data_IF_753633077771
#
_entry.id   IF_753633077771
#
_cell.length_a   1.000
_cell.length_b   1.000
_cell.length_c   1.000
_cell.angle_alpha   90.00
_cell.angle_beta   90.00
_cell.angle_gamma   90.00
#
_symmetry.space_group_name_H-M   'P 1'
#
loop_
_entity.id
_entity.type
_entity.pdbx_description
1 polymer ?
#
# COMPACT_ATOMS: atom_id res chain seq x y z
N UNK A 1 -44.76 20.56 -41.92
CA UNK A 1 -45.17 20.26 -40.75
C UNK A 1 -44.18 19.04 -40.29
N UNK A 2 -42.92 19.63 -39.79
CA UNK A 2 -41.77 18.16 -38.95
C UNK A 2 -42.41 17.83 -38.00
N UNK A 3 -42.80 16.97 -37.70
CA UNK A 3 -42.79 16.38 -36.14
C UNK A 3 -41.64 16.27 -35.75
N UNK A 4 -40.61 16.90 -34.80
CA UNK A 4 -39.31 16.40 -34.42
C UNK A 4 -39.38 15.84 -32.94
N UNK A 5 -39.69 13.92 -32.87
CA UNK A 5 -39.66 13.28 -32.29
C UNK A 5 -38.82 13.46 -30.93
N UNK A 6 -38.83 14.19 -29.92
CA UNK A 6 -37.85 13.97 -29.17
C UNK A 6 -37.93 12.81 -27.91
N UNK A 7 -36.44 12.04 -28.55
CA UNK A 7 -35.90 10.61 -27.53
C UNK A 7 -35.66 11.02 -26.46
N UNK A 8 -36.36 10.64 -25.05
CA UNK A 8 -35.72 11.01 -23.76
C UNK A 8 -35.11 9.57 -23.37
N UNK A 9 -33.85 9.39 -23.06
CA UNK A 9 -33.07 8.45 -22.91
C UNK A 9 -33.42 8.59 -21.30
N UNK A 10 -34.34 8.02 -20.76
CA UNK A 10 -34.49 7.59 -19.19
C UNK A 10 -32.90 6.94 -18.94
N UNK A 11 -32.07 7.42 -18.34
CA UNK A 11 -30.63 6.78 -17.28
C UNK A 11 -31.29 7.23 -15.98
N UNK A 12 -31.70 5.14 -15.84
CA UNK A 12 -31.58 5.00 -14.64
C UNK A 12 -29.94 4.80 -13.64
N UNK A 13 -30.56 5.45 -13.01
CA UNK A 13 -29.06 5.42 -12.00
C UNK A 13 -29.30 4.18 -11.25
N UNK A 14 -29.30 2.95 -11.33
CA UNK A 14 -29.30 1.72 -10.20
C UNK A 14 -28.66 2.67 -8.82
N UNK A 15 -28.94 2.09 -7.54
CA UNK A 15 -28.37 2.72 -6.55
C UNK A 15 -27.39 1.59 -6.20
N UNK A 16 -25.83 1.61 -6.87
CA UNK A 16 -25.16 0.82 -6.58
C UNK A 16 -25.34 0.78 -4.82
N UNK A 17 -25.19 -0.67 -4.64
CA UNK A 17 -25.60 -1.60 -2.82
C UNK A 17 -24.54 -0.34 -1.79
N UNK A 18 -25.27 0.04 -1.30
CA UNK A 18 -25.38 0.93 -0.31
C UNK A 18 -24.62 0.17 1.08
N UNK A 19 -25.30 -1.11 1.08
CA UNK A 19 -25.59 -2.04 2.19
C UNK A 19 -24.31 -3.10 2.42
N UNK A 20 -23.04 -3.05 1.17
CA UNK A 20 -21.96 -4.06 1.25
C UNK A 20 -20.72 -3.18 2.41
N UNK A 21 -20.92 -1.20 1.97
CA UNK A 21 -19.52 -1.32 2.75
C UNK A 21 -19.62 -1.43 4.06
N UNK A 22 -21.26 -1.54 4.86
CA UNK A 22 -21.66 -1.02 6.29
C UNK A 22 -21.47 -2.17 7.22
N UNK A 23 -21.19 -3.21 6.65
CA UNK A 23 -21.22 -4.58 7.47
C UNK A 23 -19.91 -5.31 7.39
N UNK A 24 -18.99 -4.31 5.74
CA UNK A 24 -17.33 -4.79 6.23
C UNK A 24 -17.18 -4.06 7.01
N UNK A 25 -17.55 -2.83 7.25
CA UNK A 25 -16.56 -1.61 7.73
C UNK A 25 -17.00 -1.91 9.34
N UNK A 26 -18.45 -2.31 9.86
CA UNK A 26 -18.37 -2.92 10.41
C UNK A 26 -17.58 -3.89 11.46
N UNK A 27 -17.17 -5.11 10.68
CA UNK A 27 -16.36 -5.90 10.90
C UNK A 27 -14.94 -4.84 11.27
N UNK A 28 -14.35 -4.84 10.38
CA UNK A 28 -13.20 -3.59 10.34
C UNK A 28 -13.00 -2.81 11.60
N UNK A 29 -14.27 -2.41 12.64
CA UNK A 29 -14.40 -1.54 12.99
C UNK A 29 -14.46 -2.63 15.12
N UNK A 30 -14.86 -3.23 13.95
CA UNK A 30 -14.94 -4.53 15.58
C UNK A 30 -13.74 -5.37 15.90
N UNK A 31 -12.79 -5.46 14.50
CA UNK A 31 -11.35 -5.89 14.95
C UNK A 31 -10.53 -4.99 15.20
N UNK A 32 -10.74 -3.90 14.85
CA UNK A 32 -9.85 -2.28 15.39
C UNK A 32 -9.95 -1.53 16.80
N UNK A 33 -11.41 -2.32 17.03
CA UNK A 33 -12.20 -1.84 18.73
C UNK A 33 -11.30 -2.18 20.02
N UNK A 34 -11.30 -1.55 20.72
CA UNK A 34 -10.88 -2.22 21.99
C UNK A 34 -11.22 -3.31 22.57
N UNK A 35 -12.73 -3.47 22.09
CA UNK A 35 -13.69 -4.77 22.72
C UNK A 35 -13.02 -5.81 21.94
N UNK A 36 -12.12 -5.65 21.34
CA UNK A 36 -12.04 -7.02 20.19
C UNK A 36 -13.55 -7.50 19.49
N UNK A 37 -12.93 -8.71 18.85
CA UNK A 37 -14.44 -9.77 18.55
C UNK A 37 -14.14 -10.91 19.42
N UNK A 38 -15.23 -11.33 19.45
CA UNK A 38 -15.43 -12.54 20.37
C UNK A 38 -15.48 -13.98 20.44
N UNK A 39 -16.01 -13.97 18.67
CA UNK A 39 -16.42 -15.37 17.62
C UNK A 39 -15.79 -14.67 16.58
N UNK A 40 -14.24 -15.18 16.78
CA UNK A 40 -13.05 -14.90 15.81
C UNK A 40 -13.37 -16.12 14.71
N UNK A 41 -13.59 -17.61 14.67
CA UNK A 41 -14.14 -18.13 13.88
C UNK A 41 -15.30 -18.49 13.09
N UNK A 42 -16.22 -17.26 13.49
CA UNK A 42 -16.90 -17.19 12.32
C UNK A 42 -16.49 -16.39 11.66
N UNK A 43 -16.32 -15.30 11.84
CA UNK A 43 -15.75 -13.94 11.26
C UNK A 43 -14.08 -13.59 10.51
N UNK A 44 -13.36 -15.09 10.68
CA UNK A 44 -12.56 -15.64 10.37
C UNK A 44 -11.85 -16.15 8.79
N UNK A 45 -11.16 -16.15 8.18
CA UNK A 45 -11.28 -16.99 7.16
C UNK A 45 -9.49 -17.42 6.60
N UNK A 46 -9.32 -18.49 5.78
CA UNK A 46 -7.75 -18.86 5.46
C UNK A 46 -7.16 -18.35 6.71
N UNK A 47 -5.71 -17.75 6.26
CA UNK A 47 -4.46 -17.44 7.54
C UNK A 47 -5.13 -17.04 8.83
N UNK A 48 -6.28 -16.50 8.58
CA UNK A 48 -7.03 -15.65 10.23
C UNK A 48 -7.16 -16.70 11.09
N UNK A 49 -8.13 -17.28 10.18
CA UNK A 49 -8.72 -18.61 10.74
C UNK A 49 -7.78 -20.13 11.55
N UNK A 50 -6.73 -19.73 10.54
CA UNK A 50 -5.54 -21.25 11.27
C UNK A 50 -4.80 -20.48 11.98
N UNK A 51 -4.37 -19.24 11.91
CA UNK A 51 -3.25 -18.64 12.56
C UNK A 51 -3.41 -17.87 13.72
N UNK A 52 -4.36 -17.09 13.77
CA UNK A 52 -5.16 -15.99 14.35
C UNK A 52 -6.31 -15.81 15.32
N UNK A 53 -7.01 -16.77 15.85
CA UNK A 53 -7.98 -16.68 16.32
C UNK A 53 -8.15 -17.19 17.93
N UNK A 54 -7.00 -17.35 18.17
CA UNK A 54 -6.55 -17.18 19.76
C UNK A 54 -5.68 -16.02 20.12
N UNK A 55 -5.24 -15.13 19.00
CA UNK A 55 -4.84 -13.82 19.14
C UNK A 55 -5.65 -12.84 19.62
N UNK A 56 -4.87 -11.75 20.38
CA UNK A 56 -5.62 -10.92 20.67
C UNK A 56 -6.14 -9.71 18.99
N UNK A 57 -7.59 -9.11 18.96
CA UNK A 57 -7.31 -8.27 17.33
C UNK A 57 -6.50 -6.96 17.65
N UNK A 58 -5.92 -6.40 16.52
CA UNK A 58 -5.38 -5.68 16.54
C UNK A 58 -5.72 -4.27 17.40
N UNK A 59 -6.77 -3.82 17.51
CA UNK A 59 -7.72 -2.84 18.27
C UNK A 59 -7.33 -3.18 20.01
N UNK A 60 -7.43 -4.94 20.63
CA UNK A 60 -7.03 -5.05 21.55
C UNK A 60 -5.73 -4.73 21.87
N UNK A 61 -5.00 -4.81 20.60
CA UNK A 61 -3.54 -4.56 20.95
C UNK A 61 -2.70 -3.46 20.79
N UNK A 62 -3.73 -2.13 20.94
CA UNK A 62 -3.32 -1.49 20.93
C UNK A 62 -3.64 -0.05 21.68
N UNK A 63 -2.53 0.61 22.14
CA UNK A 63 -2.60 1.58 23.36
C UNK A 63 -3.45 2.56 23.05
N UNK A 64 -3.82 3.08 24.56
CA UNK A 64 -5.11 3.35 25.05
C UNK A 64 -5.33 4.76 23.97
N UNK A 65 -5.87 5.15 23.49
CA UNK A 65 -6.33 6.58 22.79
C UNK A 65 -5.36 6.70 21.35
N UNK A 66 -5.27 5.42 21.07
CA UNK A 66 -5.22 5.25 19.47
C UNK A 66 -6.07 5.29 18.60
N UNK A 67 -6.49 5.79 17.19
CA UNK A 67 -7.17 6.30 16.38
C UNK A 67 -7.32 5.91 15.44
N UNK A 68 -7.58 5.74 14.03
CA UNK A 68 -7.65 5.01 13.14
C UNK A 68 -8.57 5.96 11.59
N UNK A 69 -7.89 5.40 11.08
CA UNK A 69 -8.85 5.69 9.30
C UNK A 69 -8.87 4.77 8.10
N UNK A 70 -9.72 4.92 8.07
CA UNK A 70 -10.14 4.05 6.39
C UNK A 70 -10.44 4.19 5.13
N UNK A 71 -9.19 3.63 4.16
CA UNK A 71 -9.62 3.87 2.89
C UNK A 71 -10.24 2.82 2.06
N UNK A 72 -11.11 2.81 1.20
CA UNK A 72 -11.17 1.91 0.44
C UNK A 72 -10.34 1.64 -0.87
N UNK A 73 -8.88 0.64 -0.85
CA UNK A 73 -8.37 0.60 -2.05
C UNK A 73 -8.94 -0.35 -3.30
N UNK A 74 -9.34 -1.37 -2.88
CA UNK A 74 -10.42 -2.03 -4.46
C UNK A 74 -11.56 -2.66 -3.74
N UNK A 75 -12.37 -2.90 -4.65
CA UNK A 75 -13.59 -3.62 -3.91
C UNK A 75 -14.21 -4.09 -5.14
N UNK A 76 -15.14 -5.05 -5.02
CA UNK A 76 -16.45 -6.21 -5.79
C UNK A 76 -16.90 -6.40 -5.25
N UNK A 77 -17.88 -7.77 -5.33
CA UNK A 77 -19.01 -8.12 -5.21
C UNK A 77 -18.50 -9.04 -3.37
N UNK A 78 -17.07 -9.90 -3.85
CA UNK A 78 -16.69 -10.46 -3.53
C UNK A 78 -15.38 -10.52 -2.06
N UNK A 79 -14.72 -8.93 -2.37
CA UNK A 79 -13.60 -9.32 -1.56
C UNK A 79 -13.77 -7.28 -1.83
N UNK A 80 -12.80 -6.81 -1.05
CA UNK A 80 -12.53 -5.61 -0.53
C UNK A 80 -11.47 -5.48 0.46
N UNK A 81 -10.64 -4.28 0.03
CA UNK A 81 -9.23 -4.33 0.69
C UNK A 81 -9.28 -2.72 1.47
N UNK A 82 -9.41 -2.87 2.43
CA UNK A 82 -8.80 -1.43 3.34
C UNK A 82 -7.31 -0.93 3.45
N UNK A 83 -7.13 0.72 2.90
CA UNK A 83 -5.88 1.43 3.86
C UNK A 83 -6.21 1.61 4.83
N UNK A 84 -5.35 1.16 6.21
CA UNK A 84 -5.78 1.32 7.22
C UNK A 84 -4.71 2.64 7.66
N UNK A 85 -4.87 3.77 8.09
CA UNK A 85 -4.19 4.23 9.29
C UNK A 85 -4.06 4.48 10.06
N UNK A 86 -3.44 3.73 11.59
CA UNK A 86 -3.34 3.97 12.59
C UNK A 86 -2.49 4.63 13.11
N UNK A 87 -2.93 5.47 13.79
CA UNK A 87 -2.43 6.69 14.93
C UNK A 87 -1.84 6.27 16.29
N UNK A 88 -0.97 6.15 16.91
CA UNK A 88 -0.33 6.22 17.99
C UNK A 88 -0.11 7.00 18.74
N UNK A 89 0.83 7.24 20.50
CA UNK A 89 1.39 7.94 20.76
C UNK A 89 2.66 8.43 19.92
N UNK A 90 2.51 9.33 18.67
CA UNK A 90 3.50 9.90 18.22
C UNK A 90 4.11 8.87 17.48
N UNK A 91 3.72 7.62 16.91
CA UNK A 91 3.74 6.93 15.52
C UNK A 91 2.07 7.01 14.84
N UNK A 92 2.75 6.46 13.46
CA UNK A 92 1.36 6.27 12.54
C UNK A 92 1.94 5.24 11.10
N UNK A 93 1.12 4.39 11.30
CA UNK A 93 1.65 3.07 10.49
C UNK A 93 0.44 3.19 9.14
N UNK A 94 0.87 2.59 8.43
CA UNK A 94 -0.59 1.94 7.31
C UNK A 94 -0.21 0.61 7.97
N UNK A 95 -1.75 0.06 7.77
CA UNK A 95 -2.32 -1.73 7.51
C UNK A 95 -2.84 -1.28 6.16
N UNK A 96 -3.03 -3.11 5.62
CA UNK A 96 -4.32 -3.40 4.99
C UNK A 96 -5.00 -4.45 5.40
N UNK A 97 -6.22 -4.45 5.24
CA UNK A 97 -7.33 -5.25 5.72
C UNK A 97 -7.54 -5.46 4.34
N UNK A 98 -7.79 -7.18 4.58
CA UNK A 98 -8.46 -7.79 3.38
C UNK A 98 -9.68 -8.75 3.71
N UNK A 99 -11.07 -8.06 3.07
CA UNK A 99 -11.84 -8.88 3.49
C UNK A 99 -12.51 -9.89 2.38
N UNK A 100 -13.01 -10.87 2.34
CA UNK A 100 -13.89 -11.59 1.51
C UNK A 100 -15.24 -12.07 1.90
N UNK A 101 -16.04 -12.11 0.93
CA UNK A 101 -17.03 -12.49 0.99
C UNK A 101 -16.98 -14.12 1.25
N UNK A 102 -17.52 -14.61 2.27
CA UNK A 102 -17.65 -16.33 2.23
C UNK A 102 -19.45 -16.39 2.75
N UNK A 103 -20.18 -17.30 2.00
CA UNK A 103 -21.74 -17.67 2.07
C UNK A 103 -22.52 -16.44 2.48
N UNK A 104 -21.86 -15.36 1.79
CA UNK A 104 -22.66 -13.86 1.62
C UNK A 104 -22.53 -13.31 2.71
N UNK A 105 -21.50 -13.71 3.65
CA UNK A 105 -21.01 -12.79 5.21
C UNK A 105 -20.02 -12.43 4.67
N UNK A 106 -18.74 -11.07 4.99
CA UNK A 106 -17.76 -10.56 5.04
C UNK A 106 -17.36 -11.09 6.29
N UNK A 107 -15.48 -11.85 5.69
CA UNK A 107 -14.51 -12.39 6.69
C UNK A 107 -13.79 -12.02 6.50
N UNK A 108 -12.24 -11.55 7.90
CA UNK A 108 -11.37 -11.08 7.75
C UNK A 108 -10.69 -12.21 7.55
N UNK A 109 -10.13 -12.15 5.96
CA UNK A 109 -9.00 -13.25 4.95
C UNK A 109 -7.47 -12.80 5.54
N UNK A 110 -7.38 -11.71 5.43
CA UNK A 110 -5.49 -11.13 5.92
C UNK A 110 -5.24 -9.58 6.92
N UNK A 111 -4.74 -9.04 7.43
CA UNK A 111 -4.04 -8.17 7.78
C UNK A 111 -2.57 -7.98 7.48
N UNK A 112 -2.05 -7.11 6.61
CA UNK A 112 -0.75 -6.79 6.62
C UNK A 112 -0.31 -5.59 6.72
N UNK A 113 0.94 -5.15 7.01
CA UNK A 113 1.76 -4.25 7.06
C UNK A 113 3.12 -4.59 6.50
N UNK A 114 3.95 -3.53 6.03
CA UNK A 114 5.00 -3.52 5.48
C UNK A 114 6.20 -4.10 6.85
N UNK A 115 6.65 -5.05 6.64
CA UNK A 115 7.22 -5.64 8.18
C UNK A 115 8.63 -5.55 8.30
N UNK A 116 8.86 -4.11 8.59
CA UNK A 116 10.63 -3.65 8.79
C UNK A 116 10.54 -4.28 9.86
N UNK A 117 12.33 -5.12 10.48
CA UNK A 117 12.74 -5.47 11.64
C UNK A 117 13.17 -3.91 12.57
N UNK A 118 12.96 -4.43 13.82
CA UNK A 118 13.59 -3.08 14.81
C UNK A 118 15.06 -2.55 14.47
N UNK A 119 15.65 -3.29 12.99
CA UNK A 119 16.95 -3.03 13.28
C UNK A 119 17.07 -1.58 12.18
N UNK A 120 15.87 -1.59 11.16
CA UNK A 120 15.48 -0.14 10.71
C UNK A 120 15.52 1.46 11.75
N UNK A 121 14.74 1.08 12.51
CA UNK A 121 14.62 2.11 13.92
C UNK A 121 15.83 2.16 14.61
N UNK A 122 16.67 1.12 14.80
CA UNK A 122 18.06 1.34 15.44
C UNK A 122 18.81 1.92 14.42
N UNK A 123 18.82 1.53 13.36
CA UNK A 123 20.25 2.53 12.57
C UNK A 123 19.80 3.95 12.34
N UNK A 124 18.60 4.47 12.00
CA UNK A 124 17.40 5.20 12.15
C UNK A 124 18.47 6.39 12.85
N UNK A 125 18.16 5.68 14.78
CA UNK A 125 18.33 6.22 15.81
C UNK A 125 19.92 6.52 15.81
N UNK A 126 21.02 5.77 15.67
CA UNK A 126 22.47 5.42 15.58
C UNK A 126 22.76 6.52 14.30
N UNK A 127 22.28 6.57 13.21
CA UNK A 127 22.68 7.40 11.89
C UNK A 127 21.99 9.44 12.32
N UNK A 128 21.13 9.38 13.19
CA UNK A 128 20.77 10.60 13.66
C UNK A 128 21.26 11.26 14.26
N UNK A 129 21.99 10.67 15.44
CA UNK A 129 22.97 11.40 16.05
C UNK A 129 24.06 11.48 16.03
N UNK A 130 25.12 11.20 14.54
CA UNK A 130 26.20 11.66 14.20
C UNK A 130 26.57 12.50 12.76
N UNK A 131 27.65 13.20 12.51
CA UNK A 131 27.79 13.58 11.66
C UNK A 131 27.95 12.46 10.30
N UNK A 132 27.22 12.45 9.58
CA UNK A 132 27.31 11.18 8.47
C UNK A 132 28.72 11.78 7.49
N UNK A 133 29.02 10.69 6.97
CA UNK A 133 29.44 11.25 4.97
C UNK A 133 28.45 10.82 4.33
N UNK A 134 29.06 10.85 3.17
CA UNK A 134 27.78 11.07 2.19
C UNK A 134 27.08 9.18 2.15
N UNK A 135 28.20 8.50 2.27
CA UNK A 135 27.64 7.13 2.32
C UNK A 135 26.55 6.94 3.38
N UNK A 136 26.70 6.95 4.57
CA UNK A 136 26.38 7.42 5.60
C UNK A 136 24.54 8.17 5.46
N UNK A 137 25.18 9.31 4.58
CA UNK A 137 23.86 10.56 4.54
C UNK A 137 23.12 9.23 3.25
N UNK A 138 22.98 9.07 2.52
CA UNK A 138 22.53 8.08 1.59
C UNK A 138 21.78 6.88 1.93
N UNK A 139 22.59 6.09 2.72
CA UNK A 139 21.62 5.20 3.42
C UNK A 139 20.79 5.78 4.27
N UNK A 140 20.57 6.64 5.24
CA UNK A 140 19.52 7.14 6.30
C UNK A 140 18.63 7.82 5.62
N UNK A 141 18.85 8.69 4.71
CA UNK A 141 17.63 8.83 3.68
C UNK A 141 16.89 8.04 3.06
N UNK A 142 17.42 7.02 2.74
CA UNK A 142 16.89 5.98 2.19
C UNK A 142 15.59 5.06 3.07
N UNK A 143 16.82 4.48 4.48
CA UNK A 143 15.99 4.24 5.55
C UNK A 143 14.77 5.20 6.08
N UNK A 144 14.91 6.74 6.07
CA UNK A 144 14.02 7.20 6.29
C UNK A 144 12.51 7.22 5.46
N UNK A 145 13.24 7.28 3.87
CA UNK A 145 12.15 7.17 3.37
C UNK A 145 11.36 5.30 2.63
N UNK A 146 12.03 4.45 3.62
CA UNK A 146 11.31 3.53 3.58
C UNK A 146 10.56 3.17 4.46
N UNK A 147 10.74 3.95 5.42
CA UNK A 147 9.78 3.70 6.59
C UNK A 147 8.67 4.59 6.65
N UNK A 148 8.34 5.80 5.32
CA UNK A 148 7.47 6.56 5.37
C UNK A 148 6.14 6.02 4.95
N UNK A 149 5.04 6.61 5.74
CA UNK A 149 3.62 6.70 5.08
C UNK A 149 3.21 6.57 3.93
N UNK A 150 2.30 5.65 2.82
CA UNK A 150 1.83 5.83 1.84
C UNK A 150 1.16 6.92 1.52
N UNK A 151 1.04 8.30 1.96
CA UNK A 151 1.09 9.53 1.61
C UNK A 151 1.55 10.20 1.84
N UNK A 152 2.83 10.24 2.12
CA UNK A 152 3.96 10.67 2.25
C UNK A 152 4.93 9.66 0.98
N UNK A 153 4.79 9.01 0.93
CA UNK A 153 5.48 8.68 -0.67
C UNK A 153 5.38 8.97 -1.40
N UNK A 154 3.58 9.57 -1.74
CA UNK A 154 3.29 9.76 -2.82
C UNK A 154 3.42 11.13 -2.98
N UNK A 155 3.43 11.79 -1.82
CA UNK A 155 3.73 13.31 -2.52
C UNK A 155 5.22 13.53 -2.39
N UNK A 156 6.02 12.72 -2.06
CA UNK A 156 7.47 12.33 -2.65
C UNK A 156 8.15 12.18 -3.60
N UNK A 157 7.01 11.15 -4.39
CA UNK A 157 6.85 11.02 -5.78
C UNK A 157 6.52 12.16 -6.63
N UNK A 158 5.46 12.81 -6.08
CA UNK A 158 4.78 14.04 -6.79
C UNK A 158 5.63 15.06 -6.63
N UNK A 159 6.44 15.22 -6.20
CA UNK A 159 7.26 16.45 -5.78
C UNK A 159 8.97 16.20 -6.95
N UNK A 160 8.99 14.77 -6.66
CA UNK A 160 10.29 14.41 -7.68
C UNK A 160 9.73 13.77 -8.92
N UNK A 161 8.71 13.82 -9.45
CA UNK A 161 8.08 13.19 -10.76
C UNK A 161 9.18 13.56 -12.12
N UNK A 162 9.60 14.68 -12.14
CA UNK A 162 10.27 15.15 -13.21
C UNK A 162 11.76 14.24 -13.27
N UNK A 163 12.44 13.80 -12.25
CA UNK A 163 13.81 13.22 -11.62
C UNK A 163 13.37 11.14 -11.87
N UNK A 164 12.12 10.82 -11.21
CA UNK A 164 11.89 9.57 -11.53
C UNK A 164 11.83 9.40 -12.77
N UNK A 165 11.17 9.93 -14.02
CA UNK A 165 10.67 10.38 -15.47
C UNK A 165 11.91 10.15 -16.06
N UNK A 166 13.22 11.07 -15.63
CA UNK A 166 14.56 10.90 -16.24
C UNK A 166 15.05 9.73 -15.71
N UNK A 167 14.98 9.32 -14.74
CA UNK A 167 15.53 7.83 -14.26
C UNK A 167 14.92 6.90 -15.07
N UNK A 168 13.96 6.24 -15.31
CA UNK A 168 13.23 5.74 -16.17
C UNK A 168 13.80 5.76 -17.54
N UNK A 169 13.90 6.95 -18.08
CA UNK A 169 14.24 7.34 -19.37
C UNK A 169 15.97 6.69 -19.61
N UNK A 170 16.85 7.15 -18.18
CA UNK A 170 18.29 6.79 -18.36
C UNK A 170 18.63 5.29 -18.49
N UNK A 171 17.30 4.68 -17.52
CA UNK A 171 17.39 3.29 -17.43
C UNK A 171 17.08 3.04 -18.57
N UNK A 172 16.31 2.94 -19.59
CA UNK A 172 15.79 2.46 -21.15
C UNK A 172 17.20 2.81 -21.84
N UNK A 173 17.47 4.11 -21.84
CA UNK A 173 18.79 4.28 -22.93
C UNK A 173 19.96 3.66 -22.60
N UNK A 174 20.31 3.09 -21.55
CA UNK A 174 21.55 2.33 -20.90
C UNK A 174 22.27 3.30 -20.65
N UNK A 175 21.56 4.84 -20.01
CA UNK A 175 22.88 5.87 -19.77
C UNK A 175 23.24 5.54 -18.10
N UNK A 176 23.83 4.63 -17.55
CA UNK A 176 24.01 4.09 -16.37
C UNK A 176 24.78 5.28 -15.15
N UNK A 177 25.25 6.01 -15.83
CA UNK A 177 26.05 7.21 -15.22
C UNK A 177 24.86 8.01 -14.45
N UNK A 178 24.15 8.80 -15.57
CA UNK A 178 23.16 9.66 -15.17
C UNK A 178 21.83 8.04 -14.49
N UNK A 179 21.79 7.45 -14.97
CA UNK A 179 20.93 6.25 -13.62
C UNK A 179 21.82 6.52 -12.42
N UNK A 180 23.34 6.10 -12.48
CA UNK A 180 23.65 6.59 -10.99
C UNK A 180 23.60 7.60 -10.08
N UNK A 181 23.67 8.66 -10.86
CA UNK A 181 23.19 9.95 -10.73
C UNK A 181 21.90 10.30 -9.89
N UNK A 182 20.95 9.75 -10.63
CA UNK A 182 19.48 9.99 -10.17
C UNK A 182 19.09 8.83 -9.23
N UNK A 183 19.57 8.02 -8.79
CA UNK A 183 19.64 6.84 -7.81
C UNK A 183 19.94 7.59 -6.82
N UNK A 184 21.15 8.02 -6.61
CA UNK A 184 21.63 8.67 -5.09
C UNK A 184 20.64 10.21 -5.14
N UNK A 185 20.37 10.67 -5.87
CA UNK A 185 19.63 12.25 -5.98
C UNK A 185 18.34 11.92 -4.87
N UNK A 186 17.99 10.76 -5.81
CA UNK A 186 16.35 10.36 -5.42
C UNK A 186 16.39 9.41 -3.88
N UNK A 187 17.79 9.50 -3.48
CA UNK A 187 17.80 8.35 -2.30
C UNK A 187 17.33 6.63 -2.29
N UNK A 188 17.18 6.30 -3.62
CA UNK A 188 16.86 5.04 -3.99
C UNK A 188 17.65 3.69 -3.77
N UNK A 189 17.09 2.75 -3.93
CA UNK A 189 18.31 1.32 -3.55
C UNK A 189 18.35 1.15 -5.54
N UNK A 190 17.78 1.21 -5.98
CA UNK A 190 17.93 0.48 -7.30
C UNK A 190 16.86 0.54 -8.47
N UNK A 191 17.28 0.54 -9.57
CA UNK A 191 16.41 0.54 -10.79
C UNK A 191 16.37 -0.61 -11.85
N UNK A 192 15.39 -1.47 -12.03
CA UNK A 192 15.52 -2.69 -12.74
C UNK A 192 14.29 -3.07 -13.52
N UNK A 193 14.49 -4.15 -14.28
CA UNK A 193 12.87 -4.76 -15.04
C UNK A 193 12.85 -6.07 -14.04
N UNK A 194 11.17 -6.02 -13.79
CA UNK A 194 11.32 -7.43 -12.87
C UNK A 194 10.95 -9.09 -13.74
N UNK A 195 11.66 -9.98 -13.14
CA UNK A 195 11.37 -11.35 -13.49
C UNK A 195 10.27 -11.77 -14.11
N UNK A 196 9.13 -11.40 -13.11
CA UNK A 196 7.74 -11.73 -13.54
C UNK A 196 7.13 -10.69 -14.47
N UNK A 197 7.26 -9.27 -14.10
CA UNK A 197 6.43 -8.27 -14.85
C UNK A 197 7.44 -7.80 -16.09
N UNK A 198 8.04 -7.65 -16.94
CA UNK A 198 9.35 -7.85 -18.02
C UNK A 198 8.93 -6.47 -18.50
N UNK A 199 7.98 -6.16 -19.04
CA UNK A 199 7.85 -4.75 -19.28
C UNK A 199 7.17 -3.69 -18.11
N UNK A 200 7.17 -4.02 -16.85
CA UNK A 200 7.74 -3.41 -15.71
C UNK A 200 8.92 -2.51 -14.87
N UNK A 201 8.99 -1.41 -15.45
CA UNK A 201 10.25 -1.24 -14.13
C UNK A 201 9.86 -1.00 -12.79
N UNK A 202 10.47 -1.60 -12.03
CA UNK A 202 10.51 -1.59 -10.60
C UNK A 202 11.92 -0.45 -10.69
N UNK A 203 11.22 0.61 -9.55
CA UNK A 203 12.12 1.66 -8.82
C UNK A 203 12.65 1.40 -7.59
N UNK A 204 12.96 0.77 -6.92
CA UNK A 204 12.95 0.05 -5.63
C UNK A 204 13.46 1.57 -4.49
N UNK A 205 12.59 1.75 -3.38
CA UNK A 205 13.15 2.33 -2.23
C UNK A 205 13.84 1.78 -1.88
N UNK A 206 13.35 0.35 -0.84
CA UNK A 206 14.34 -0.24 0.17
C UNK A 206 13.53 -1.22 0.74
N UNK A 207 14.20 -1.51 1.49
CA UNK A 207 13.50 -3.41 1.66
C UNK A 207 14.06 -4.09 2.83
N UNK A 208 13.33 -4.98 3.29
CA UNK A 208 14.66 -6.49 3.77
C UNK A 208 13.24 -7.38 3.57
N UNK A 209 14.67 -8.30 2.67
CA UNK A 209 14.36 -9.81 1.86
C UNK A 209 12.84 -9.44 0.66
N UNK A 210 11.67 -9.99 1.45
CA UNK A 210 10.39 -9.85 0.80
C UNK A 210 9.81 -8.61 1.09
N UNK A 211 9.88 -8.27 1.89
CA UNK A 211 8.92 -6.86 2.57
C UNK A 211 10.16 -5.32 1.84
N UNK A 212 9.42 -4.99 0.42
CA UNK A 212 9.83 -4.06 -0.09
C UNK A 212 8.82 -3.16 -0.41
N UNK A 213 9.54 -1.65 -0.85
CA UNK A 213 8.57 -0.41 -1.03
C UNK A 213 9.48 0.29 -2.41
N UNK A 214 8.61 0.84 -3.13
CA UNK A 214 8.85 1.31 -4.32
C UNK A 214 7.79 1.69 -4.91
N UNK A 215 8.14 2.14 -6.79
CA UNK A 215 7.61 2.44 -7.48
C UNK A 215 7.20 1.67 -8.61
N UNK A 216 6.40 1.55 -9.10
CA UNK A 216 6.48 0.88 -10.68
C UNK A 216 6.00 1.70 -11.75
N UNK A 217 7.03 1.86 -12.72
CA UNK A 217 6.57 2.27 -14.07
C UNK A 217 5.90 1.45 -14.75
N UNK A 218 4.42 1.42 -15.18
CA UNK A 218 3.75 0.36 -16.23
C UNK A 218 3.55 1.16 -17.30
N UNK A 219 4.14 0.79 -18.55
CA UNK A 219 3.89 1.45 -19.52
C UNK A 219 2.44 1.34 -19.99
N UNK A 220 2.12 2.32 -20.82
CA UNK A 220 0.45 1.82 -21.84
C UNK A 220 0.53 0.30 -22.14
N UNK A 221 -0.82 0.26 -22.07
CA UNK A 221 -1.18 -0.88 -22.61
C UNK A 221 -0.60 -2.05 -22.16
N UNK A 222 -0.44 -2.06 -20.76
CA UNK A 222 -0.05 -3.32 -19.33
C UNK A 222 -0.57 -2.52 -18.37
N UNK A 223 -0.63 -3.56 -17.41
CA UNK A 223 -1.67 -3.73 -16.15
C UNK A 223 -0.40 -3.78 -15.20
N UNK A 224 -0.61 -2.81 -13.76
CA UNK A 224 0.21 -3.62 -12.74
C UNK A 224 0.01 -4.81 -12.31
N UNK A 225 1.24 -5.32 -11.41
CA UNK A 225 0.40 -6.41 -10.24
C UNK A 225 -0.70 -6.30 -9.39
N UNK A 226 -1.89 -7.50 -9.54
CA UNK A 226 -2.75 -7.57 -9.00
C UNK A 226 -2.46 -7.48 -6.97
N UNK A 227 -3.07 -6.18 -6.29
CA UNK A 227 -2.78 -6.18 -5.15
C UNK A 227 -3.68 -7.95 -4.33
N UNK A 228 -2.79 -8.37 -3.53
CA UNK A 228 -2.92 -9.82 -2.70
C UNK A 228 -2.03 -9.53 -1.42
N UNK A 229 -2.47 -10.93 -0.41
CA UNK A 229 -1.87 -10.69 0.86
C UNK A 229 -0.50 -11.48 0.87
N UNK A 230 -0.24 -12.14 -0.39
CA UNK A 230 1.17 -13.12 -0.21
C UNK A 230 2.44 -12.43 -0.80
N UNK A 231 2.18 -11.20 -1.24
CA UNK A 231 3.03 -11.00 -2.00
C UNK A 231 2.98 -8.86 -2.27
N UNK A 232 2.04 -8.48 -2.98
CA UNK A 232 1.56 -7.39 -3.18
C UNK A 232 0.71 -6.63 -2.45
N UNK A 233 1.33 -6.39 -1.04
CA UNK A 233 0.22 -6.09 0.13
C UNK A 233 -0.55 -4.98 -0.35
N UNK A 234 0.07 -3.52 -1.09
CA UNK A 234 -0.19 -2.64 -0.95
C UNK A 234 0.00 -2.05 -2.98
N UNK A 235 -0.59 -1.92 -3.07
CA UNK A 235 -0.53 -1.16 -4.74
C UNK A 235 -1.86 0.08 -4.68
N UNK A 236 -0.90 1.21 -5.58
CA UNK A 236 -1.88 2.57 -5.67
C UNK A 236 -1.65 3.47 -6.48
N UNK A 237 -2.70 3.53 -7.88
CA UNK A 237 -2.08 4.22 -8.75
C UNK A 237 -1.93 5.62 -8.45
N UNK A 238 -0.07 6.53 -8.86
CA UNK A 238 -0.16 7.58 -8.11
C UNK A 238 -0.45 9.05 -9.44
N UNK A 239 -0.02 8.88 -10.81
CA UNK A 239 -0.13 9.42 -12.03
C UNK A 239 0.23 8.21 -12.89
N UNK A 240 -0.56 8.63 -14.21
CA UNK A 240 -0.06 8.01 -15.37
C UNK A 240 0.54 6.91 -15.36
N UNK A 241 1.04 5.78 -15.30
CA UNK A 241 1.95 5.17 -15.91
C UNK A 241 2.44 4.58 -14.55
N UNK A 242 2.20 5.32 -13.70
CA UNK A 242 3.27 5.39 -12.05
C UNK A 242 2.15 4.65 -10.99
N UNK A 243 2.52 3.76 -10.06
CA UNK A 243 1.84 3.12 -9.00
C UNK A 243 3.48 3.19 -7.57
N UNK A 244 2.76 3.50 -6.80
CA UNK A 244 2.98 2.33 -5.38
C UNK A 244 2.82 1.31 -5.04
N UNK A 245 3.75 0.74 -4.54
CA UNK A 245 4.03 -0.72 -4.13
C UNK A 245 4.17 -1.06 -3.05
N UNK A 246 3.93 -1.87 -2.01
CA UNK A 246 4.84 -2.46 -0.86
C UNK A 246 4.82 -4.09 -0.97
N UNK A 247 5.34 -4.75 -0.66
CA UNK A 247 5.48 -6.31 -0.49
C UNK A 247 5.49 -6.82 0.75
N UNK A 248 5.54 -7.92 0.68
CA UNK A 248 5.63 -8.63 2.01
C UNK A 248 5.68 -10.06 1.78
#
# INVERSE_FOLDING_TARGET
>A
MLYKTILFILIIFMPLNANAGSDAEKLISSFLGPDGISDKESVYIGEMLQAYTSHPTLGESLPKGSTYSLRILESSENHVIYSVLIKTNGNSKDWYIYLKKDEGVWKLQAVRTLALSGIFDMVIQKLSNKKRNEEEEQAYQNMLLTTKLDSELKNYFLTNKDAFDKLVQSHLNGDTEKEAMLIRQLYLNNILKRYDYPNIIDVSIGGILDNSVGYLHVPKGFEPPVMNADEFIYIERITDHWYIYKTT
#
